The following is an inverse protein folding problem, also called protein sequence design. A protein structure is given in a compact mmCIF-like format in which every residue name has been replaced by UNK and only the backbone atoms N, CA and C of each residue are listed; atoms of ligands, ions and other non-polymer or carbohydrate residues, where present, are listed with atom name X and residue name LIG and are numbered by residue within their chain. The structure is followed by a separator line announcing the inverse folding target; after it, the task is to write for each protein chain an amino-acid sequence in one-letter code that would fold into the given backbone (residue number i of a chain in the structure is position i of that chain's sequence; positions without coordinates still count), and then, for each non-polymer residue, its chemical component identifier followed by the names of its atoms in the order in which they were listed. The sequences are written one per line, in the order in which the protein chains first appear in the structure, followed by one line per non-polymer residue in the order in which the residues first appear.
data_IF_663694383181
#
_entry.id   IF_663694383181
#
_cell.length_a   1.000
_cell.length_b   1.000
_cell.length_c   1.000
_cell.angle_alpha   90.00
_cell.angle_beta   90.00
_cell.angle_gamma   90.00
#
_symmetry.space_group_name_H-M   'P 1'
#
loop_
_entity.id
_entity.type
_entity.pdbx_description
1 polymer ?
#
# COMPACT_ATOMS: atom_id res chain seq x y z
N UNK A 1 -12.38 -2.85 -14.07
CA UNK A 1 -11.71 -3.00 -12.41
C UNK A 1 -11.13 -1.85 -12.11
N UNK A 2 -10.77 -0.91 -11.09
CA UNK A 2 -10.67 0.12 -10.73
C UNK A 2 -8.73 -0.01 -10.66
N UNK A 3 -8.39 0.71 -10.96
CA UNK A 3 -6.85 1.11 -10.64
C UNK A 3 -6.01 1.54 -9.60
N UNK A 4 -4.69 0.90 -9.28
CA UNK A 4 -4.30 1.72 -8.09
C UNK A 4 -3.13 2.40 -8.58
N UNK A 5 -2.98 3.81 -8.06
CA UNK A 5 -2.24 4.93 -7.54
C UNK A 5 -1.17 4.44 -7.11
N UNK A 6 0.22 4.37 -7.07
CA UNK A 6 1.36 3.81 -6.44
C UNK A 6 2.36 5.01 -6.62
N UNK A 7 2.81 6.07 -5.83
CA UNK A 7 3.71 6.87 -5.63
C UNK A 7 4.33 6.75 -4.48
N UNK A 8 5.71 7.43 -4.79
CA UNK A 8 6.84 7.67 -4.00
C UNK A 8 7.63 9.12 -4.04
N UNK A 9 8.28 9.14 -2.88
CA UNK A 9 8.99 10.73 -2.67
C UNK A 9 9.79 10.60 -3.40
N UNK A 10 10.64 9.37 -3.14
CA UNK A 10 12.07 9.43 -3.44
C UNK A 10 12.26 7.91 -4.53
N UNK A 11 13.28 7.77 -5.47
CA UNK A 11 13.35 7.07 -6.36
C UNK A 11 14.22 5.45 -5.14
N UNK A 12 14.92 6.00 -4.70
CA UNK A 12 15.44 5.51 -3.00
C UNK A 12 14.64 4.35 -2.89
N UNK A 13 12.90 4.82 -3.05
CA UNK A 13 11.94 4.15 -2.37
C UNK A 13 11.68 2.79 -3.62
N UNK A 14 11.79 3.06 -4.52
CA UNK A 14 11.85 2.05 -5.47
C UNK A 14 11.59 0.23 -5.34
N UNK A 15 12.62 0.00 -4.23
CA UNK A 15 12.64 -1.49 -4.01
C UNK A 15 11.24 -1.85 -2.73
N UNK A 16 10.84 -0.55 -2.19
CA UNK A 16 9.63 -0.66 -1.55
C UNK A 16 8.55 -1.17 -2.30
N UNK A 17 8.26 0.23 -3.23
CA UNK A 17 6.95 -0.14 -4.06
C UNK A 17 6.87 -1.36 -5.08
N UNK A 18 8.22 -1.98 -5.21
CA UNK A 18 7.92 -3.33 -6.23
C UNK A 18 7.60 -3.89 -5.65
N UNK A 19 7.24 -4.25 -4.31
CA UNK A 19 6.81 -5.14 -3.26
C UNK A 19 5.33 -5.42 -3.45
N UNK A 20 4.85 -3.79 -3.41
CA UNK A 20 3.86 -3.41 -4.03
C UNK A 20 3.10 -3.38 -5.04
N UNK A 21 3.61 -3.76 -6.29
CA UNK A 21 3.69 -3.57 -7.59
C UNK A 21 2.84 -5.04 -7.72
N UNK A 22 4.41 -6.31 -7.14
CA UNK A 22 4.45 -7.66 -7.69
C UNK A 22 3.16 -7.91 -7.18
N UNK A 23 2.20 -7.94 -5.73
CA UNK A 23 1.23 -8.08 -5.34
C UNK A 23 -0.23 -7.41 -5.86
N UNK A 24 -0.25 -6.55 -6.48
CA UNK A 24 -0.87 -6.07 -7.66
C UNK A 24 -0.99 -6.59 -8.75
N UNK A 25 0.42 -6.92 -9.49
CA UNK A 25 0.56 -8.19 -10.51
C UNK A 25 -0.22 -9.33 -10.44
N UNK A 26 0.08 -9.99 -9.30
CA UNK A 26 -0.30 -11.26 -9.05
C UNK A 26 -1.69 -11.45 -9.08
N UNK A 27 -2.73 -10.18 -8.57
CA UNK A 27 -4.43 -10.31 -8.89
C UNK A 27 -4.43 -9.48 -9.69
N UNK A 28 -3.98 -9.60 -10.91
CA UNK A 28 -4.09 -8.62 -12.24
C UNK A 28 -4.94 -7.16 -12.04
N UNK A 29 -4.64 -6.26 -10.57
CA UNK A 29 -5.00 -5.23 -10.50
C UNK A 29 -3.99 -4.19 -11.25
N UNK A 30 -4.94 -3.17 -12.09
CA UNK A 30 -3.78 -2.48 -13.52
C UNK A 30 -3.45 -1.32 -11.80
N UNK A 31 -2.40 -0.57 -12.57
CA UNK A 31 -1.42 0.26 -11.45
C UNK A 31 -0.95 1.16 -12.40
N UNK A 32 -0.40 2.27 -11.65
CA UNK A 32 0.56 3.49 -12.34
C UNK A 32 1.39 4.01 -11.13
N UNK A 33 3.13 3.15 -11.89
CA UNK A 33 3.91 4.21 -10.65
C UNK A 33 4.43 5.76 -11.03
N UNK A 34 4.53 6.34 -9.99
CA UNK A 34 5.30 7.80 -10.00
C UNK A 34 6.13 7.62 -8.95
N UNK A 35 6.76 8.23 -9.24
CA UNK A 35 8.29 9.30 -7.91
C UNK A 35 6.99 11.04 -7.98
N UNK A 36 6.85 11.39 -6.72
CA UNK A 36 5.89 12.35 -6.76
C UNK A 36 6.91 12.69 -5.17
N UNK A 37 6.99 13.90 -4.97
CA UNK A 37 7.13 14.46 -3.70
C UNK A 37 6.27 15.36 -3.25
N UNK A 38 6.11 15.24 -2.23
CA UNK A 38 5.25 16.66 -1.24
C UNK A 38 6.12 17.31 -1.02
N UNK A 39 7.15 17.23 -0.93
CA UNK A 39 8.28 18.42 -0.62
C UNK A 39 8.90 18.89 -1.85
N UNK A 40 9.29 18.45 -2.61
CA UNK A 40 9.97 19.15 -3.72
C UNK A 40 9.01 18.86 -4.69
N UNK A 41 7.80 18.31 -5.10
CA UNK A 41 7.33 18.52 -6.43
C UNK A 41 5.33 18.60 -5.86
N UNK A 42 5.29 19.53 -4.92
CA UNK A 42 3.86 19.58 -4.09
C UNK A 42 2.73 20.12 -4.96
N UNK A 43 2.93 20.87 -6.41
CA UNK A 43 2.20 20.78 -7.51
C UNK A 43 1.32 19.85 -8.44
N UNK A 44 2.49 18.98 -8.88
CA UNK A 44 2.62 17.85 -9.26
C UNK A 44 1.75 17.01 -8.68
N UNK A 45 2.44 16.64 -7.48
CA UNK A 45 1.70 15.92 -5.97
C UNK A 45 0.19 15.75 -6.27
N UNK A 46 -0.62 17.09 -5.90
CA UNK A 46 -2.00 17.84 -5.97
C UNK A 46 -2.07 18.01 -7.04
N UNK A 47 -2.29 18.26 -8.04
CA UNK A 47 -2.57 17.82 -9.24
C UNK A 47 -2.91 16.43 -9.78
N UNK A 48 -1.98 15.59 -9.62
CA UNK A 48 -2.02 14.47 -9.77
C UNK A 48 -3.03 13.64 -8.73
N UNK A 49 -2.70 14.04 -7.78
CA UNK A 49 -4.27 13.87 -6.64
C UNK A 49 -5.52 14.02 -6.99
N UNK A 50 -6.07 15.45 -7.56
CA UNK A 50 -7.40 15.73 -7.99
C UNK A 50 -7.05 15.33 -9.06
N UNK A 51 -6.75 14.77 -10.50
CA UNK A 51 -7.03 13.87 -11.16
C UNK A 51 -7.53 11.95 -11.44
N UNK A 52 -7.14 11.49 -9.74
CA UNK A 52 -7.61 10.45 -9.64
C UNK A 52 -8.74 9.75 -10.00
N UNK A 53 -9.80 10.58 -9.36
CA UNK A 53 -11.17 9.71 -9.46
C UNK A 53 -11.18 9.86 -11.04
N UNK A 54 -11.75 10.80 -11.92
CA UNK A 54 -11.98 11.15 -13.14
C UNK A 54 -11.19 9.92 -14.02
N UNK A 55 -9.15 9.56 -13.60
CA UNK A 55 -9.12 8.83 -14.00
C UNK A 55 -9.11 7.46 -14.02
N UNK A 56 -10.45 7.49 -13.12
CA UNK A 56 -10.42 5.88 -12.55
C UNK A 56 -9.52 4.77 -12.08
N UNK A 57 -8.91 5.55 -10.81
CA UNK A 57 -8.09 4.95 -9.86
C UNK A 57 -9.44 4.25 -8.75
N UNK A 58 -9.12 3.51 -7.97
CA UNK A 58 -10.14 3.04 -6.33
C UNK A 58 -8.95 3.15 -5.64
N UNK A 59 -7.74 3.32 -5.35
CA UNK A 59 -7.08 3.44 -4.30
C UNK A 59 -5.83 4.47 -4.44
N UNK A 60 -5.03 4.54 -3.33
CA UNK A 60 -3.67 5.33 -3.55
C UNK A 60 -2.49 4.72 -2.74
N UNK A 61 -1.96 3.99 -2.40
CA UNK A 61 -0.67 4.23 -2.35
C UNK A 61 0.36 5.01 -2.04
N UNK A 62 0.98 5.43 -0.97
CA UNK A 62 1.68 6.66 -0.91
C UNK A 62 3.03 6.04 0.12
N UNK A 63 4.06 6.09 -0.35
CA UNK A 63 5.12 5.25 0.20
C UNK A 63 6.33 6.62 0.55
N UNK A 64 6.51 6.74 1.67
CA UNK A 64 7.77 7.77 2.42
C UNK A 64 8.48 7.64 3.40
N UNK A 65 9.45 8.01 3.50
CA UNK A 65 9.97 7.77 5.06
C UNK A 65 10.45 9.52 5.87
N UNK A 66 11.30 9.27 6.87
CA UNK A 66 10.94 10.76 7.70
C UNK A 66 10.34 11.07 8.13
N UNK A 67 10.07 12.80 7.72
CA UNK A 67 8.91 13.30 7.98
C UNK A 67 7.62 12.94 6.78
N UNK A 68 7.13 11.71 6.93
CA UNK A 68 6.39 11.53 5.69
C UNK A 68 5.18 11.73 5.28
N UNK A 69 5.22 13.26 4.80
CA UNK A 69 4.04 13.81 4.74
C UNK A 69 3.21 13.32 3.22
N UNK A 70 3.81 12.31 2.20
CA UNK A 70 3.12 12.32 0.75
C UNK A 70 1.87 11.93 1.19
N UNK A 71 1.59 10.84 2.27
CA UNK A 71 0.04 10.17 2.02
C UNK A 71 -0.84 11.47 3.02
N UNK A 72 -0.72 12.18 3.42
CA UNK A 72 -1.71 13.41 4.22
C UNK A 72 -2.03 14.68 3.11
N UNK A 73 -0.74 14.58 2.77
CA UNK A 73 -0.72 15.89 1.23
C UNK A 73 -1.51 15.47 0.43
N UNK A 74 -1.73 13.89 -0.19
CA UNK A 74 -2.89 13.38 -1.23
C UNK A 74 -3.94 12.94 -0.76
N UNK A 75 -4.03 12.61 0.71
CA UNK A 75 -5.25 12.52 1.35
C UNK A 75 -5.99 14.12 1.42
N UNK A 76 -5.11 15.49 1.28
CA UNK A 76 -6.15 16.29 1.69
C UNK A 76 -7.01 16.65 0.10
N UNK A 77 -6.46 15.73 -1.05
CA UNK A 77 -7.00 16.69 -2.35
C UNK A 77 -7.17 15.34 -3.06
N UNK A 78 -8.44 14.27 -2.43
CA UNK A 78 -8.77 13.42 -3.28
C UNK A 78 -9.99 12.71 -1.92
N UNK A 79 -11.23 12.57 -2.12
CA UNK A 79 -11.80 11.28 -1.33
C UNK A 79 -11.54 10.28 -1.72
N UNK A 80 -10.80 9.51 -2.67
CA UNK A 80 -10.03 8.22 -2.61
C UNK A 80 -9.63 7.47 -1.59
N UNK A 81 -9.54 6.34 -0.82
CA UNK A 81 -8.75 5.61 0.01
C UNK A 81 -7.20 6.30 -0.14
N UNK A 82 -6.68 6.68 0.74
CA UNK A 82 -5.11 6.44 0.69
C UNK A 82 -4.03 5.68 1.95
N UNK A 83 -3.42 5.03 1.06
CA UNK A 83 -2.69 4.28 1.93
C UNK A 83 -1.45 4.43 1.71
N UNK A 84 -0.92 4.57 3.46
CA UNK A 84 0.54 5.17 3.66
C UNK A 84 1.34 3.99 4.09
N UNK A 85 2.52 4.05 3.46
CA UNK A 85 3.35 2.88 3.69
C UNK A 85 4.65 3.84 4.35
N UNK A 86 4.84 3.89 5.84
CA UNK A 86 5.91 4.40 6.31
C UNK A 86 7.27 3.75 6.02
N UNK A 87 8.02 4.36 5.57
CA UNK A 87 10.39 3.84 5.02
C UNK A 87 10.68 3.91 6.29
N UNK A 88 11.44 2.59 6.43
CA UNK A 88 12.07 2.71 7.42
C UNK A 88 13.09 3.67 7.44
N UNK A 89 13.67 4.55 7.72
CA UNK A 89 14.96 5.49 7.63
C UNK A 89 15.54 5.77 8.78
N UNK A 90 15.41 7.34 9.53
CA UNK A 90 15.72 7.40 10.93
C UNK A 90 14.81 6.53 11.86
N UNK A 91 15.48 6.47 12.97
CA UNK A 91 14.48 6.00 14.22
C UNK A 91 13.90 4.97 13.87
N UNK A 92 14.19 3.73 13.04
CA UNK A 92 13.43 2.83 12.35
C UNK A 92 12.32 2.73 11.85
N UNK A 93 12.22 3.77 11.16
CA UNK A 93 10.73 4.11 11.05
C UNK A 93 9.64 4.72 11.52
N UNK A 94 9.99 4.75 12.71
CA UNK A 94 8.78 5.46 13.93
C UNK A 94 8.20 6.86 13.23
N UNK A 95 9.38 7.59 13.04
CA UNK A 95 9.27 9.04 12.63
C UNK A 95 8.21 9.04 11.84
N UNK A 96 8.51 8.24 10.45
CA UNK A 96 7.76 7.75 9.07
C UNK A 96 6.17 6.99 10.02
N UNK A 97 6.22 6.31 10.63
CA UNK A 97 4.74 5.68 11.20
C UNK A 97 3.97 7.14 11.95
N UNK A 98 4.59 7.62 12.76
CA UNK A 98 4.11 8.80 13.40
C UNK A 98 3.76 9.82 12.59
N UNK A 99 4.30 10.21 11.57
CA UNK A 99 3.93 11.40 10.23
C UNK A 99 3.07 10.40 9.65
N UNK A 100 2.64 9.82 9.36
CA UNK A 100 1.55 8.76 8.47
C UNK A 100 0.11 9.03 9.15
N UNK A 101 0.07 8.27 10.35
CA UNK A 101 -1.02 7.46 11.21
C UNK A 101 -1.46 8.77 11.72
N UNK A 102 -0.90 9.67 12.51
CA UNK A 102 -1.30 10.86 13.26
C UNK A 102 -2.00 11.85 12.55
N UNK A 103 -3.16 11.61 11.83
CA UNK A 103 -3.57 12.34 11.17
C UNK A 103 -4.92 13.21 11.50
N UNK A 104 -4.80 14.64 11.57
CA UNK A 104 -6.22 14.85 12.00
C UNK A 104 -7.72 14.38 11.39
N UNK A 105 -8.79 14.61 12.14
CA UNK A 105 -10.13 14.20 11.73
C UNK A 105 -10.78 14.90 10.79
N UNK A 106 -11.22 13.95 10.03
CA UNK A 106 -12.04 14.45 8.46
C UNK A 106 -11.23 14.24 7.48
N UNK A 107 -9.76 14.10 7.59
CA UNK A 107 -8.85 13.77 6.38
C UNK A 107 -8.25 12.20 6.77
N UNK A 108 -8.50 10.89 6.59
CA UNK A 108 -8.02 9.91 7.09
C UNK A 108 -6.99 9.28 5.90
N UNK A 109 -5.94 8.65 6.81
CA UNK A 109 -5.08 7.85 6.26
C UNK A 109 -4.98 6.30 6.27
N UNK A 110 -5.16 5.39 5.67
CA UNK A 110 -4.63 3.72 6.08
C UNK A 110 -3.60 3.46 6.07
N UNK A 111 -2.76 3.40 7.16
CA UNK A 111 -1.36 3.34 7.62
C UNK A 111 -0.80 2.22 7.70
N UNK A 112 -0.24 1.47 7.02
CA UNK A 112 0.25 0.11 7.12
C UNK A 112 1.56 -0.15 8.19
N UNK A 113 2.25 -1.08 8.45
CA UNK A 113 3.32 -1.47 9.50
C UNK A 113 4.29 -0.90 8.04
N UNK A 114 5.61 -0.45 8.99
CA UNK A 114 6.88 -0.22 8.23
C UNK A 114 6.94 -0.56 7.29
N UNK A 115 7.52 -0.53 6.34
CA UNK A 115 8.02 -1.26 5.20
C UNK A 115 6.86 -2.31 4.37
N UNK A 116 5.50 -1.99 4.97
CA UNK A 116 4.37 -2.67 4.57
C UNK A 116 4.08 -2.77 3.64
N UNK A 117 4.53 -2.59 2.27
CA UNK A 117 4.26 -2.38 0.98
C UNK A 117 3.50 -3.66 0.24
N UNK A 118 4.19 -4.69 0.25
CA UNK A 118 2.74 -5.82 0.33
C UNK A 118 1.34 -5.42 1.16
N UNK A 119 1.24 -5.19 2.25
CA UNK A 119 0.27 -5.23 2.94
C UNK A 119 -0.56 -4.28 2.18
N UNK A 120 -0.12 -2.96 1.70
CA UNK A 120 -0.54 -1.67 1.46
C UNK A 120 -1.48 -2.16 -0.36
N UNK A 121 -0.97 -2.99 -0.98
CA UNK A 121 -1.13 -3.54 -2.56
C UNK A 121 -2.68 -4.53 -1.75
N UNK A 122 -2.62 -5.50 -0.91
CA UNK A 122 -3.68 -6.23 -0.52
C UNK A 122 -4.78 -5.41 0.43
N UNK A 123 -4.61 -4.41 0.70
CA UNK A 123 -5.59 -3.67 1.33
C UNK A 123 -6.31 -2.43 0.24
N UNK A 124 -5.50 -2.48 -0.99
CA UNK A 124 -6.36 -1.61 -1.99
C UNK A 124 -6.46 -2.46 -3.04
N UNK A 125 -6.70 -3.62 -3.16
CA UNK A 125 -6.88 -5.15 -3.40
C UNK A 125 -8.65 -5.18 -3.14
N UNK A 126 -8.61 -5.15 -1.50
CA UNK A 126 -9.27 -5.50 -0.83
C UNK A 126 -10.62 -4.56 -0.61
N UNK A 127 -9.79 -2.74 -1.27
CA UNK A 127 -11.30 -2.17 -0.85
C UNK A 127 -11.54 -2.28 -3.03
N UNK A 128 -11.22 -2.49 -3.30
CA UNK A 128 -11.34 -2.61 -5.14
C UNK A 128 -12.57 -4.01 -4.95
N UNK A 129 -12.23 -4.75 -4.34
CA UNK A 129 -12.55 -5.96 -4.01
C UNK A 129 -14.18 -6.20 -3.78
N UNK A 130 -14.40 -5.00 -2.45
CA UNK A 130 -15.86 -4.84 -2.08
C UNK A 130 -16.89 -4.77 -3.06
N UNK A 131 -16.68 -4.27 -4.49
CA UNK A 131 -16.86 -4.04 -5.47
C UNK A 131 -16.78 -5.11 -6.60
N UNK A 132 -15.93 -5.85 -6.64
CA UNK A 132 -15.13 -6.80 -7.40
C UNK A 132 -15.00 -8.40 -7.29
N UNK A 133 -15.69 -9.19 -7.37
CA UNK A 133 -16.32 -10.91 -6.68
C UNK A 133 -15.57 -11.41 -7.60
N UNK A 134 -14.55 -11.38 -8.58
CA UNK A 134 -13.79 -12.19 -9.19
C UNK A 134 -12.50 -12.02 -8.40
N UNK A 135 -12.41 -10.27 -8.24
CA UNK A 135 -10.86 -10.13 -7.54
C UNK A 135 -11.08 -10.69 -5.85
N UNK A 136 -12.79 -10.82 -5.12
CA UNK A 136 -12.80 -10.46 -4.03
C UNK A 136 -12.68 -12.57 -3.67
N UNK A 137 -12.72 -13.75 -4.46
CA UNK A 137 -12.60 -14.89 -4.61
C UNK A 137 -10.97 -15.28 -4.59
N UNK A 138 -10.37 -14.35 -5.85
CA UNK A 138 -9.31 -14.29 -6.15
C UNK A 138 -8.08 -14.18 -4.49
N UNK A 139 -8.72 -13.01 -3.79
CA UNK A 139 -7.85 -12.75 -2.64
C UNK A 139 -8.56 -13.66 -1.46
N UNK A 140 -9.41 -14.79 -1.61
CA UNK A 140 -9.68 -15.96 -0.32
C UNK A 140 -8.84 -16.82 -1.05
N UNK A 141 -8.37 -17.41 -2.31
CA UNK A 141 -8.01 -18.44 -2.50
C UNK A 141 -6.26 -17.99 -2.07
N UNK A 142 -5.72 -17.30 -2.42
CA UNK A 142 -4.27 -16.38 -1.86
C UNK A 142 -4.46 -16.61 -0.34
N UNK A 143 -5.51 -16.69 0.09
CA UNK A 143 -5.64 -16.90 2.17
C UNK A 143 -5.66 -17.94 2.03
N UNK A 144 -6.51 -19.21 1.81
CA UNK A 144 -6.67 -20.88 1.65
C UNK A 144 -5.05 -21.19 1.24
N UNK A 145 -4.07 -21.01 0.36
CA UNK A 145 -2.71 -21.40 -0.21
C UNK A 145 -2.01 -20.85 0.79
N UNK A 146 -2.36 -19.90 1.90
CA UNK A 146 -1.16 -19.48 2.78
C UNK A 146 -1.33 -20.73 4.04
N UNK A 147 -2.77 -20.37 4.32
CA UNK A 147 -2.95 -21.46 5.36
C UNK A 147 -2.64 -22.88 5.15
N UNK A 148 -3.05 -23.54 3.70
CA UNK A 148 -2.31 -24.61 3.62
C UNK A 148 -0.77 -24.67 3.86
N UNK A 149 -0.09 -23.89 3.30
CA UNK A 149 1.21 -23.59 3.06
C UNK A 149 1.75 -23.39 4.87
N UNK A 150 1.09 -23.12 5.69
CA UNK A 150 1.57 -23.16 7.12
C UNK A 150 1.48 -24.22 7.69
N UNK A 151 -0.14 -25.21 7.52
CA UNK A 151 -0.20 -26.55 8.05
C UNK A 151 0.84 -27.23 7.43
N UNK A 152 1.12 -27.34 5.81
CA UNK A 152 2.62 -28.35 5.60
C UNK A 152 3.92 -27.67 5.92
N UNK A 153 3.95 -26.52 6.69
CA UNK A 153 5.27 -26.48 7.13
C UNK A 153 5.54 -26.67 8.60
N UNK A 154 4.49 -26.45 9.63
CA UNK A 154 3.74 -27.18 10.85
C UNK A 154 4.12 -28.89 11.06
N UNK A 155 3.54 -29.34 10.17
CA UNK A 155 3.65 -31.14 10.01
C UNK A 155 5.18 -31.10 9.30
N UNK A 156 5.63 -30.30 8.76
CA UNK A 156 6.89 -30.73 8.51
C UNK A 156 8.74 -30.71 9.85
N UNK A 157 7.82 -29.42 10.62
CA UNK A 157 8.62 -29.09 11.81
C UNK A 157 8.16 -30.16 12.44
N UNK A 158 7.40 -30.62 12.77
CA UNK A 158 6.91 -31.47 13.82
C UNK A 158 7.32 -32.60 13.50
N UNK A 159 7.58 -33.13 12.58
CA UNK A 159 8.85 -34.56 12.61
C UNK A 159 10.35 -34.15 13.00
N UNK A 160 10.78 -33.39 13.09
CA UNK A 160 12.31 -32.80 13.93
C UNK A 160 12.22 -32.88 15.14
N UNK A 161 11.04 -32.96 15.71
CA UNK A 161 10.75 -32.94 17.28
C UNK A 161 10.34 -33.48 18.51
N UNK A 162 9.30 -34.66 17.30
CA UNK A 162 8.56 -35.73 18.17
C UNK A 162 9.98 -36.74 18.15
N UNK A 163 10.31 -36.99 19.57
CA UNK A 163 11.15 -38.21 20.69
C UNK A 163 10.49 -39.62 20.11
#
# INVERSE_FOLDING_TARGET
MKKVAVIMGSDSDMEIAKKAVNVLKEFNVPYRVRVLSAHRTPVEAAQFAESLEAEGYGAVIAIAGMAAHLAGAVAARTVLPVIGVPVASSLSGMDALLSTVQMPSGIPVASVAVDGAKNAAYLAAQIIATSDEALREALWNARREAEAGVLEKDAFVGKFFES
#
